data_IF_629817601723
#
_entry.id   IF_629817601723
#
_cell.length_a   1.000
_cell.length_b   1.000
_cell.length_c   1.000
_cell.angle_alpha   90.00
_cell.angle_beta   90.00
_cell.angle_gamma   90.00
#
_symmetry.space_group_name_H-M   'P 1'
#
loop_
_entity.id
_entity.type
_entity.pdbx_description
1 polymer ?
#
# COMPACT_ATOMS: atom_id res chain seq x y z
N UNK A 1 2.52 3.56 22.08
CA UNK A 1 2.45 3.02 20.65
C UNK A 1 2.16 4.46 19.99
N UNK A 2 2.91 4.56 19.36
CA UNK A 2 2.92 6.23 17.80
C UNK A 2 1.70 5.08 17.32
N UNK A 3 0.44 5.73 16.99
CA UNK A 3 -0.02 5.93 15.81
C UNK A 3 0.78 6.68 14.81
N UNK A 4 0.79 6.89 13.10
CA UNK A 4 1.80 7.52 12.59
C UNK A 4 0.33 8.39 12.21
N UNK A 5 0.69 9.87 11.85
CA UNK A 5 -0.43 10.85 11.86
C UNK A 5 -0.46 10.62 10.57
N UNK A 6 -2.08 10.69 10.19
CA UNK A 6 -2.25 10.63 9.03
C UNK A 6 -2.76 11.69 8.03
N UNK A 7 -1.03 12.38 7.23
CA UNK A 7 -1.07 13.05 6.06
C UNK A 7 -1.40 13.34 5.27
N UNK A 8 -2.36 13.48 4.60
CA UNK A 8 -3.61 13.45 3.78
C UNK A 8 -4.26 14.25 3.70
N UNK A 9 -4.75 15.62 3.09
CA UNK A 9 -5.75 16.65 3.05
C UNK A 9 -6.43 15.71 1.76
N UNK A 10 -7.92 16.40 1.82
CA UNK A 10 -8.64 16.02 0.74
C UNK A 10 -8.61 16.66 -0.34
N UNK A 11 -8.03 16.10 -1.78
CA UNK A 11 -8.03 16.41 -2.49
C UNK A 11 -6.48 16.20 -3.50
N UNK A 12 -5.15 15.67 -2.85
CA UNK A 12 -4.38 15.05 -3.32
C UNK A 12 -4.19 13.90 -3.66
N UNK A 13 -3.89 12.99 -4.79
CA UNK A 13 -3.75 11.97 -4.65
C UNK A 13 -2.99 11.29 -3.98
N UNK A 14 -3.56 10.37 -3.03
CA UNK A 14 -3.62 10.20 -1.93
C UNK A 14 -2.26 8.71 -1.93
N UNK A 15 -1.11 9.12 -1.57
CA UNK A 15 -0.66 7.87 -1.85
C UNK A 15 0.03 7.43 -0.08
N UNK A 16 0.21 6.38 -0.75
CA UNK A 16 -0.18 5.00 0.37
C UNK A 16 1.55 4.83 1.15
N UNK A 17 1.95 5.07 2.11
CA UNK A 17 2.96 4.56 2.84
C UNK A 17 3.19 2.79 2.51
N UNK A 18 4.46 2.19 3.20
CA UNK A 18 4.15 0.79 2.98
C UNK A 18 3.17 -0.05 4.34
N UNK A 19 3.46 0.91 5.66
CA UNK A 19 2.27 0.22 6.46
C UNK A 19 0.82 0.28 6.03
N UNK A 20 0.77 1.05 5.49
CA UNK A 20 -0.65 1.85 5.33
C UNK A 20 -0.89 0.37 3.91
N UNK A 21 -0.13 0.58 2.89
CA UNK A 21 -0.54 -0.91 1.92
C UNK A 21 -0.72 -2.25 2.63
N UNK A 22 0.18 -2.42 3.73
CA UNK A 22 -0.08 -3.79 4.80
C UNK A 22 -0.76 -3.89 5.54
N UNK A 23 -1.54 -2.74 6.12
CA UNK A 23 -2.78 -2.99 6.71
C UNK A 23 -3.86 -3.18 5.59
N UNK A 24 -3.90 -2.62 4.46
CA UNK A 24 -4.84 -2.98 3.58
C UNK A 24 -4.60 -4.36 2.90
N UNK A 25 -3.56 -4.89 2.28
CA UNK A 25 -3.43 -6.03 2.18
C UNK A 25 -3.01 -7.06 3.22
N UNK A 26 -2.80 -6.87 4.17
CA UNK A 26 -2.72 -8.31 5.21
C UNK A 26 -0.67 -8.63 5.18
N UNK A 27 -0.10 -8.08 4.09
CA UNK A 27 0.81 -8.28 3.14
C UNK A 27 1.97 -7.59 4.53
N UNK A 28 3.07 -8.49 5.18
CA UNK A 28 3.86 -7.99 5.86
C UNK A 28 4.64 -6.72 5.45
N UNK A 29 4.91 -5.14 5.74
CA UNK A 29 6.03 -4.39 5.13
C UNK A 29 7.24 -4.69 4.35
N UNK A 30 7.80 -5.87 5.68
CA UNK A 30 8.85 -7.02 5.29
C UNK A 30 9.04 -7.85 3.76
N UNK A 31 7.70 -8.26 3.57
CA UNK A 31 7.40 -8.89 2.25
C UNK A 31 7.41 -7.59 1.12
N UNK A 32 6.65 -6.37 1.24
CA UNK A 32 7.10 -5.82 0.49
C UNK A 32 8.28 -5.02 0.17
N UNK A 33 9.32 -5.06 1.53
CA UNK A 33 10.01 -4.94 0.78
C UNK A 33 11.24 -5.61 0.04
N UNK A 34 11.31 -6.64 0.48
CA UNK A 34 11.59 -8.24 -0.46
C UNK A 34 11.47 -7.70 -1.56
N UNK A 35 9.61 -7.63 -2.04
CA UNK A 35 9.70 -7.28 -3.29
C UNK A 35 9.86 -6.49 -4.36
N UNK A 36 10.48 -5.27 -3.76
CA UNK A 36 10.81 -4.27 -3.65
C UNK A 36 12.33 -4.16 -4.38
N UNK A 37 12.77 -5.13 -3.11
CA UNK A 37 14.64 -5.59 -3.56
C UNK A 37 14.97 -6.31 -4.73
N UNK A 38 13.66 -7.58 -4.73
CA UNK A 38 13.59 -8.14 -5.82
C UNK A 38 13.54 -7.81 -7.53
N UNK A 39 12.35 -6.83 -7.59
CA UNK A 39 12.01 -6.24 -8.39
C UNK A 39 10.54 -7.15 -9.09
N UNK A 40 9.84 -8.37 -8.51
CA UNK A 40 9.33 -9.20 -8.64
C UNK A 40 7.98 -9.17 -7.70
N UNK A 41 6.95 -9.38 -8.38
CA UNK A 41 5.52 -10.12 -7.70
C UNK A 41 4.79 -8.69 -6.53
N UNK A 42 5.21 -7.60 -6.71
CA UNK A 42 4.72 -6.81 -6.17
C UNK A 42 4.22 -5.69 -6.50
N UNK A 43 3.14 -4.41 -6.01
CA UNK A 43 2.54 -3.65 -6.70
C UNK A 43 3.75 -2.45 -7.13
N UNK A 44 3.41 -1.57 -7.91
CA UNK A 44 4.05 -0.49 -8.51
C UNK A 44 4.54 0.39 -7.74
N UNK A 45 5.66 0.85 -7.43
CA UNK A 45 5.67 1.96 -6.34
C UNK A 45 6.27 3.13 -6.86
N UNK A 46 6.93 4.40 -6.00
CA UNK A 46 7.16 5.66 -6.09
C UNK A 46 7.68 5.83 -5.17
N UNK A 47 9.06 6.20 -5.77
CA UNK A 47 10.15 6.23 -4.63
C UNK A 47 10.28 7.89 -5.19
N UNK A 48 10.06 8.25 -3.88
CA UNK A 48 10.52 9.90 -3.34
C UNK A 48 12.03 9.96 -2.38
N UNK A 49 12.90 10.27 -3.03
CA UNK A 49 14.10 10.35 -2.36
C UNK A 49 14.46 8.49 -1.01
N UNK A 50 14.32 8.75 0.06
CA UNK A 50 14.02 8.03 0.41
C UNK A 50 12.82 7.48 1.40
N UNK A 51 11.61 7.99 0.70
CA UNK A 51 10.23 7.47 0.94
C UNK A 51 9.75 6.50 -0.03
N UNK A 52 9.25 5.79 0.41
CA UNK A 52 8.11 4.74 -0.62
C UNK A 52 7.02 5.07 -0.55
N UNK A 53 6.11 5.00 -1.60
CA UNK A 53 4.59 5.43 -1.50
C UNK A 53 4.59 4.31 -2.85
N UNK A 54 3.20 4.22 -2.57
CA UNK A 54 2.28 3.52 -3.51
C UNK A 54 0.84 4.10 -3.50
N UNK A 55 0.32 3.94 -5.13
CA UNK A 55 -0.77 4.66 -5.17
C UNK A 55 -2.22 3.67 -5.12
N UNK A 56 -3.09 3.85 -4.93
CA UNK A 56 -4.14 3.32 -4.34
C UNK A 56 -4.38 2.64 -6.20
N UNK A 57 -4.38 3.15 -7.22
CA UNK A 57 -4.63 2.82 -8.36
C UNK A 57 -3.98 1.40 -8.71
N UNK A 58 -2.44 1.69 -8.61
CA UNK A 58 -1.68 0.55 -8.79
C UNK A 58 -1.12 -0.69 -7.98
N UNK A 59 -2.09 -0.41 -6.38
CA UNK A 59 -2.43 -1.50 -5.68
C UNK A 59 -3.18 -2.03 -5.98
N UNK A 60 -4.64 -1.55 -6.31
CA UNK A 60 -5.60 -2.46 -6.86
C UNK A 60 -5.46 -3.06 -7.96
N UNK A 61 -5.19 -2.39 -8.89
CA UNK A 61 -4.95 -3.11 -9.98
C UNK A 61 -3.80 -4.04 -10.46
N UNK A 62 -2.53 -4.05 -8.81
CA UNK A 62 -1.83 -5.43 -9.02
C UNK A 62 -2.96 -6.53 -8.11
N UNK A 63 -3.40 -6.16 -6.68
CA UNK A 63 -4.53 -6.75 -6.39
C UNK A 63 -5.39 -7.68 -7.35
N UNK A 64 -6.42 -6.86 -8.24
CA UNK A 64 -7.20 -7.35 -9.58
C UNK A 64 -5.90 -8.54 -10.28
N UNK A 65 -5.17 -7.92 -10.52
CA UNK A 65 -4.50 -9.07 -11.67
C UNK A 65 -3.67 -10.50 -10.64
N UNK A 66 -3.66 -10.40 -9.10
CA UNK A 66 -3.17 -11.18 -8.94
C UNK A 66 -4.38 -12.33 -7.98
N UNK A 67 -5.44 -12.06 -8.55
CA UNK A 67 -6.94 -12.43 -7.91
C UNK A 67 -7.05 -12.45 -6.16
N UNK A 68 -6.13 -11.36 -5.84
CA UNK A 68 -6.10 -11.04 -4.35
C UNK A 68 -7.79 -10.24 -3.93
N UNK A 69 -8.54 -10.86 -3.49
CA UNK A 69 -9.71 -10.99 -2.98
C UNK A 69 -9.13 -10.36 -1.58
N UNK A 70 -8.97 -9.03 -1.39
CA UNK A 70 -9.39 -8.31 -0.26
C UNK A 70 -10.49 -8.04 0.24
N UNK A 71 -11.35 -9.37 1.19
CA UNK A 71 -12.16 -8.51 1.65
C UNK A 71 -12.76 -7.25 2.98
N UNK A 72 -12.50 -6.29 2.52
CA UNK A 72 -13.24 -4.84 2.93
C UNK A 72 -14.18 -5.25 3.61
N UNK A 73 -14.26 -5.69 4.61
CA UNK A 73 -15.26 -5.73 5.49
C UNK A 73 -15.39 -4.24 6.45
N UNK A 74 -15.56 -3.22 5.33
CA UNK A 74 -16.07 -1.98 5.71
C UNK A 74 -17.38 -1.92 6.96
N UNK A 75 -17.30 -2.75 8.07
CA UNK A 75 -18.49 -2.21 9.14
C UNK A 75 -17.82 -0.94 9.67
N UNK A 76 -18.82 0.17 8.88
CA UNK A 76 -19.47 1.42 9.20
C UNK A 76 -20.78 1.04 9.98
N UNK A 77 -20.56 1.08 11.61
CA UNK A 77 -21.53 1.19 12.49
C UNK A 77 -21.44 1.65 12.92
#
# INVERSE_FOLDING_TARGET
MAQPKPQGVPGARILLSPKEVSLITGISVAQLELWRAKGEGGPRFCKIGRLVKYTRADLYAWLAEHGINVRLEMEAA
#
